data_IF_772811404849
#
_entry.id   IF_772811404849
#
_cell.length_a   1.000
_cell.length_b   1.000
_cell.length_c   1.000
_cell.angle_alpha   90.00
_cell.angle_beta   90.00
_cell.angle_gamma   90.00
#
_symmetry.space_group_name_H-M   'P 1'
#
loop_
_entity.id
_entity.type
_entity.pdbx_description
1 polymer ?
#
# COMPACT_ATOMS: atom_id res chain seq x y z
N UNK A 1 -3.86 11.48 -10.25
CA UNK A 1 -3.86 11.90 -9.03
C UNK A 1 -4.44 11.61 -7.98
N UNK A 2 -4.58 11.32 -6.60
CA UNK A 2 -5.51 10.56 -5.46
C UNK A 2 -5.84 11.69 -4.64
N UNK A 3 -7.47 11.76 -4.66
CA UNK A 3 -7.56 12.66 -3.54
C UNK A 3 -8.39 12.30 -2.49
N UNK A 4 -8.04 12.38 -1.08
CA UNK A 4 -9.00 12.33 -0.25
C UNK A 4 -9.50 13.82 0.46
N UNK A 5 -10.80 13.56 0.58
CA UNK A 5 -11.40 14.90 1.31
C UNK A 5 -12.39 14.53 2.06
N UNK A 6 -12.40 14.94 3.36
CA UNK A 6 -12.99 14.61 4.92
C UNK A 6 -13.61 13.40 5.11
N UNK A 7 -12.99 12.62 4.82
CA UNK A 7 -13.23 11.26 5.10
C UNK A 7 -13.30 10.86 6.32
N UNK A 8 -14.56 10.76 6.91
CA UNK A 8 -15.06 10.02 8.03
C UNK A 8 -15.47 8.53 8.32
N UNK A 9 -15.62 8.14 9.37
CA UNK A 9 -16.10 6.45 9.13
C UNK A 9 -16.39 6.33 10.96
N UNK A 10 -16.86 5.29 11.22
CA UNK A 10 -17.69 4.76 12.20
C UNK A 10 -17.37 3.40 12.36
N UNK A 11 -17.31 2.71 13.57
CA UNK A 11 -17.60 1.28 13.83
C UNK A 11 -18.90 1.58 14.86
N UNK A 12 -20.49 1.51 14.63
CA UNK A 12 -20.71 1.68 14.97
C UNK A 12 -21.00 3.36 16.15
N UNK A 13 -21.28 3.32 17.37
CA UNK A 13 -21.23 4.76 17.78
C UNK A 13 -20.05 5.01 17.86
N UNK A 14 -18.68 4.43 17.53
CA UNK A 14 -17.07 4.82 17.46
C UNK A 14 -16.75 5.69 16.32
N UNK A 15 -16.13 6.72 16.42
CA UNK A 15 -16.33 7.23 15.11
C UNK A 15 -14.26 6.54 15.05
N UNK A 16 -14.06 6.53 14.13
CA UNK A 16 -12.24 5.84 13.68
C UNK A 16 -11.60 6.65 12.92
N UNK A 17 -12.17 7.56 12.19
CA UNK A 17 -11.64 8.43 10.72
C UNK A 17 -12.50 9.47 10.94
N UNK A 18 -12.07 11.02 11.11
CA UNK A 18 -12.69 12.01 11.61
C UNK A 18 -12.00 13.22 10.20
N UNK A 19 -12.95 13.37 9.30
CA UNK A 19 -12.31 14.29 8.60
C UNK A 19 -11.01 14.29 7.78
N UNK A 20 -10.41 12.73 7.49
CA UNK A 20 -9.05 12.97 6.83
C UNK A 20 -8.91 13.30 5.44
N UNK A 21 -8.27 13.89 5.52
CA UNK A 21 -7.95 15.05 3.99
C UNK A 21 -6.62 14.96 3.70
N UNK A 22 -6.15 14.16 2.39
CA UNK A 22 -4.78 14.81 1.74
C UNK A 22 -4.96 13.62 0.34
N UNK A 23 -3.38 14.35 -0.07
CA UNK A 23 -3.44 13.79 -1.88
C UNK A 23 -2.22 13.00 -1.65
N UNK A 24 -2.00 12.46 -3.48
CA UNK A 24 -0.70 11.89 -3.79
C UNK A 24 -1.20 11.57 -5.08
N UNK A 25 0.42 12.20 -6.01
CA UNK A 25 0.62 12.01 -7.26
C UNK A 25 0.86 10.49 -7.69
N UNK A 26 0.90 10.77 -8.98
CA UNK A 26 1.11 9.60 -9.65
C UNK A 26 2.72 9.73 -9.49
N UNK A 27 3.03 7.93 -8.71
CA UNK A 27 4.49 8.14 -8.56
C UNK A 27 4.85 8.12 -7.11
N UNK A 28 3.97 8.71 -6.19
CA UNK A 28 4.62 8.55 -4.95
C UNK A 28 4.18 7.46 -4.44
N UNK A 29 4.46 7.43 -3.31
CA UNK A 29 4.64 6.36 -2.38
C UNK A 29 4.18 6.81 -1.11
N UNK A 30 3.38 6.90 -0.30
CA UNK A 30 2.91 7.43 1.41
C UNK A 30 2.83 6.67 2.11
N UNK A 31 3.66 7.23 2.74
CA UNK A 31 3.74 6.16 4.45
C UNK A 31 2.26 6.51 5.06
N UNK A 32 1.37 5.39 5.60
CA UNK A 32 0.68 5.69 6.49
C UNK A 32 1.19 5.63 7.94
N UNK A 33 1.78 6.27 8.77
CA UNK A 33 2.54 6.49 9.54
C UNK A 33 1.18 6.74 11.08
N UNK A 34 1.48 6.37 12.51
CA UNK A 34 0.99 6.55 13.29
C UNK A 34 -0.09 5.19 14.34
N UNK A 35 0.07 5.46 15.71
CA UNK A 35 -0.23 4.44 16.70
C UNK A 35 -1.32 2.99 16.55
N UNK A 36 -1.11 2.43 16.78
CA UNK A 36 -2.22 1.21 16.89
C UNK A 36 -3.21 1.67 17.31
N UNK A 37 -4.37 1.59 16.40
CA UNK A 37 -5.69 2.32 16.84
C UNK A 37 -6.28 3.46 16.25
N UNK A 38 -4.62 4.19 15.42
CA UNK A 38 -4.93 5.54 15.03
C UNK A 38 -6.13 5.68 14.34
N UNK A 39 -6.41 4.36 13.32
CA UNK A 39 -7.13 4.57 11.71
C UNK A 39 -6.29 3.91 10.58
N UNK A 40 -5.42 3.59 10.54
CA UNK A 40 -4.69 3.34 9.39
C UNK A 40 -5.13 2.29 8.31
N UNK A 41 -5.57 0.85 9.30
CA UNK A 41 -6.03 -0.36 8.12
C UNK A 41 -8.00 0.26 7.65
N UNK A 42 -8.11 1.05 8.90
CA UNK A 42 -9.54 1.52 8.84
C UNK A 42 -9.06 2.44 7.30
N UNK A 43 -8.56 3.56 7.06
CA UNK A 43 -8.71 4.50 5.77
C UNK A 43 -7.99 3.07 4.98
N UNK A 44 -7.52 2.24 5.02
CA UNK A 44 -7.01 1.24 3.45
C UNK A 44 -8.60 0.81 3.36
N UNK A 45 -8.84 0.53 3.82
CA UNK A 45 -10.53 0.03 3.54
C UNK A 45 -11.42 0.81 3.30
N UNK A 46 -11.54 1.72 3.61
CA UNK A 46 -11.99 2.56 2.92
C UNK A 46 -11.78 2.84 1.63
N UNK A 47 -10.56 3.29 1.59
CA UNK A 47 -10.12 3.50 0.14
C UNK A 47 -10.57 2.75 -1.58
N UNK A 48 -10.17 1.51 -0.51
CA UNK A 48 -10.75 0.15 -1.56
C UNK A 48 -11.95 -0.35 -1.86
N UNK A 49 -12.90 0.66 -1.05
CA UNK A 49 -14.46 0.15 -1.08
C UNK A 49 -15.21 -1.15 -0.14
N UNK A 50 -13.94 -1.71 0.68
CA UNK A 50 -14.37 -2.35 1.18
C UNK A 50 -15.35 -2.36 2.24
N UNK A 51 -15.23 -1.03 2.78
CA UNK A 51 -15.80 -0.51 3.64
C UNK A 51 -16.26 1.21 2.94
N UNK A 52 -17.62 1.24 3.37
CA UNK A 52 -18.03 3.03 3.06
C UNK A 52 -18.53 3.73 4.21
N UNK A 53 -17.56 4.98 3.88
CA UNK A 53 -17.03 5.93 4.91
C UNK A 53 -18.96 6.44 4.74
N UNK A 54 -18.69 7.33 6.44
CA UNK A 54 -20.24 7.75 6.53
C UNK A 54 -19.91 9.61 6.05
N UNK A 55 -19.28 10.11 5.41
CA UNK A 55 -18.73 10.97 4.85
C UNK A 55 -17.07 11.61 4.11
N UNK A 56 -17.64 11.99 3.24
CA UNK A 56 -16.34 12.53 2.41
C UNK A 56 -16.47 11.60 0.92
N UNK A 57 -15.41 12.00 0.66
CA UNK A 57 -15.04 11.60 -1.00
C UNK A 57 -13.73 11.16 -1.19
N UNK A 58 -13.52 9.76 -1.87
CA UNK A 58 -12.37 8.96 -2.37
C UNK A 58 -12.13 9.45 -4.15
N UNK A 59 -11.46 10.06 -4.58
CA UNK A 59 -11.08 10.61 -5.84
C UNK A 59 -9.91 9.78 -6.51
N UNK A 60 -9.97 9.39 -8.23
CA UNK A 60 -8.70 8.71 -8.62
C UNK A 60 -8.85 9.01 -9.76
N UNK A 61 -7.87 9.84 -10.24
CA UNK A 61 -8.00 10.61 -11.48
C UNK A 61 -9.33 11.40 -11.68
N UNK A 62 -9.62 12.09 -10.59
CA UNK A 62 -11.30 13.30 -10.72
C UNK A 62 -12.25 11.91 -11.01
N UNK A 63 -12.30 10.78 -11.10
CA UNK A 63 -13.23 9.67 -10.61
C UNK A 63 -13.79 9.79 -9.06
N UNK A 64 -14.61 9.77 -8.99
CA UNK A 64 -15.15 9.29 -7.63
C UNK A 64 -15.15 7.93 -7.15
N UNK A 65 -14.32 6.77 -6.31
CA UNK A 65 -14.47 5.89 -6.30
C UNK A 65 -15.80 5.14 -5.52
N UNK A 66 -16.61 5.87 -5.36
CA UNK A 66 -17.63 5.56 -4.30
C UNK A 66 -18.75 5.05 -5.78
N UNK A 67 -18.57 6.14 -6.90
CA UNK A 67 -19.63 5.80 -8.23
C UNK A 67 -18.61 4.66 -9.24
N UNK A 68 -17.60 4.11 -9.06
CA UNK A 68 -17.03 2.83 -9.62
C UNK A 68 -17.98 1.78 -9.66
N UNK A 69 -18.37 1.02 -10.84
CA UNK A 69 -19.01 -0.24 -10.34
C UNK A 69 -17.31 -1.58 -9.87
N UNK A 70 -17.82 -2.78 -9.61
CA UNK A 70 -17.29 -3.30 -8.89
C UNK A 70 -16.05 -3.50 -10.03
N UNK A 71 -15.84 -3.49 -11.04
CA UNK A 71 -14.90 -4.25 -11.71
C UNK A 71 -13.83 -2.83 -12.59
N UNK A 72 -14.54 -1.58 -12.21
CA UNK A 72 -13.88 -0.73 -12.67
C UNK A 72 -12.80 -0.21 -11.36
N UNK A 73 -14.10 0.11 -10.08
CA UNK A 73 -12.68 -0.38 -8.99
C UNK A 73 -11.63 -1.12 -9.02
N UNK A 74 -12.27 -2.27 -8.96
CA UNK A 74 -10.86 -3.33 -9.28
C UNK A 74 -9.85 -3.32 -10.17
N UNK A 75 -9.83 -2.57 -11.92
CA UNK A 75 -8.94 -2.08 -12.11
C UNK A 75 -8.22 -0.69 -12.02
N UNK A 76 -8.78 -0.07 -11.11
CA UNK A 76 -8.20 1.14 -10.72
C UNK A 76 -7.50 0.55 -9.31
N UNK A 77 -7.75 0.31 -8.54
CA UNK A 77 -7.17 0.00 -7.02
C UNK A 77 -6.82 -1.66 -6.55
N UNK A 78 -5.67 -1.55 -6.75
CA UNK A 78 -4.99 -2.95 -5.83
C UNK A 78 -4.48 -2.89 -4.69
N UNK A 79 -4.93 -3.90 -3.62
CA UNK A 79 -4.87 -3.88 -2.19
C UNK A 79 -4.39 -5.02 -2.07
N UNK A 80 -3.30 -5.02 -1.30
CA UNK A 80 -2.86 -5.93 -0.33
C UNK A 80 -3.03 -6.03 0.98
N UNK A 81 -3.48 -7.18 1.31
CA UNK A 81 -3.58 -7.02 3.00
C UNK A 81 -2.69 -7.69 3.93
N UNK A 82 -2.55 -7.07 4.96
CA UNK A 82 -1.45 -7.97 5.90
C UNK A 82 -1.63 -9.02 6.04
N UNK A 83 -2.33 -10.04 6.59
CA UNK A 83 -2.86 -11.70 6.47
C UNK A 83 -3.63 -12.07 5.09
N UNK A 84 -2.30 -12.94 4.19
CA UNK A 84 -3.07 -13.29 3.01
C UNK A 84 -2.79 -15.04 3.06
N UNK A 85 -4.00 -15.50 2.40
CA UNK A 85 -4.12 -17.27 2.35
C UNK A 85 -4.09 -17.05 0.91
N UNK A 86 -2.79 -17.50 0.14
CA UNK A 86 -2.94 -17.72 -1.10
C UNK A 86 -3.45 -18.85 -1.47
N UNK A 87 -3.61 -20.05 -1.37
CA UNK A 87 -4.22 -21.24 -0.78
C UNK A 87 -3.30 -22.35 -1.47
N UNK A 88 -3.66 -23.19 -2.29
CA UNK A 88 -3.28 -24.52 -3.10
C UNK A 88 -3.12 -24.21 -4.24
N UNK A 89 -2.65 -23.29 -4.75
CA UNK A 89 -2.43 -22.87 -6.16
C UNK A 89 -0.82 -22.96 -6.31
N UNK A 90 -0.63 -22.49 -8.07
CA UNK A 90 0.76 -22.46 -8.80
C UNK A 90 1.34 -21.15 -8.32
N UNK A 91 2.51 -20.52 -8.05
CA UNK A 91 3.02 -19.02 -8.11
C UNK A 91 2.01 -18.56 -9.63
N UNK A 92 2.28 -19.16 -10.63
CA UNK A 92 1.67 -18.12 -11.87
C UNK A 92 0.48 -18.54 -11.75
N UNK A 93 -0.94 -18.84 -10.98
CA UNK A 93 -1.64 -19.21 -10.93
C UNK A 93 -2.66 -18.10 -10.32
N UNK A 94 -1.61 -17.88 -9.02
CA UNK A 94 -1.58 -16.70 -7.94
C UNK A 94 -1.51 -15.58 -8.54
N UNK A 95 -0.65 -15.11 -9.45
CA UNK A 95 -0.05 -13.91 -10.07
C UNK A 95 -1.43 -13.66 -10.75
N UNK A 96 -1.87 -14.66 -11.56
CA UNK A 96 -2.78 -14.56 -12.56
C UNK A 96 -4.09 -14.19 -12.40
N UNK A 97 -4.52 -14.70 -11.54
CA UNK A 97 -5.79 -13.91 -10.51
C UNK A 97 -5.77 -12.51 -10.57
N UNK A 98 -4.54 -11.69 -10.58
CA UNK A 98 -4.79 -10.15 -10.58
C UNK A 98 -4.96 -9.51 -11.81
N UNK A 99 -5.31 -10.66 -13.08
CA UNK A 99 -5.71 -10.45 -14.37
C UNK A 99 -7.36 -10.59 -14.10
N UNK A 100 -8.02 -11.21 -13.40
CA UNK A 100 -9.73 -11.34 -13.17
C UNK A 100 -10.51 -10.35 -13.72
N UNK A 101 -10.44 -9.61 -13.07
CA UNK A 101 -10.78 -7.79 -13.43
C UNK A 101 -10.95 -7.21 -15.18
N UNK A 102 -10.36 -7.95 -16.05
CA UNK A 102 -10.02 -7.67 -17.32
C UNK A 102 -10.26 -9.19 -18.48
N UNK A 103 -10.66 -10.45 -17.61
CA UNK A 103 -11.14 -11.71 -18.23
C UNK A 103 -12.68 -11.22 -18.57
N UNK A 104 -13.37 -11.39 -19.92
CA UNK A 104 -14.62 -12.45 -19.94
C UNK A 104 -15.12 -13.54 -19.83
N UNK A 105 -14.07 -14.60 -20.54
CA UNK A 105 -14.22 -15.57 -20.51
C UNK A 105 -13.47 -16.74 -19.96
N UNK A 106 -12.08 -16.35 -20.05
CA UNK A 106 -11.12 -16.74 -19.33
C UNK A 106 -9.59 -15.79 -19.60
N UNK A 107 -8.71 -16.06 -19.44
CA UNK A 107 -7.15 -15.54 -19.52
C UNK A 107 -6.80 -15.58 -21.06
N UNK A 108 -6.30 -14.55 -21.52
CA UNK A 108 -5.79 -14.04 -22.94
C UNK A 108 -4.40 -14.30 -23.23
N UNK A 109 -3.89 -14.65 -24.73
CA UNK A 109 -2.49 -14.50 -24.28
C UNK A 109 -1.90 -13.34 -23.82
N UNK A 110 -2.50 -12.19 -24.07
CA UNK A 110 -1.95 -10.58 -23.23
C UNK A 110 -1.98 -11.18 -21.80
N UNK A 111 -2.79 -11.63 -21.24
CA UNK A 111 -2.70 -11.76 -19.68
C UNK A 111 -1.87 -12.77 -19.13
N UNK A 112 -1.03 -13.70 -20.03
CA UNK A 112 0.06 -14.43 -19.66
C UNK A 112 1.31 -14.06 -19.64
N UNK A 113 1.37 -12.89 -21.15
CA UNK A 113 2.68 -12.34 -21.39
C UNK A 113 2.69 -11.04 -19.91
N UNK A 114 1.59 -10.33 -19.73
CA UNK A 114 1.50 -9.50 -18.28
C UNK A 114 2.43 -10.17 -17.33
N UNK A 115 1.74 -11.85 -16.72
CA UNK A 115 2.20 -12.38 -15.77
C UNK A 115 3.23 -12.44 -15.65
N UNK A 116 4.30 -13.42 -16.72
CA UNK A 116 5.37 -13.60 -17.05
C UNK A 116 6.78 -12.77 -16.87
N UNK A 117 5.93 -11.34 -17.20
CA UNK A 117 7.02 -10.53 -17.74
C UNK A 117 7.21 -9.82 -15.90
N UNK A 118 5.66 -9.77 -15.55
CA UNK A 118 5.73 -9.53 -13.62
C UNK A 118 6.65 -10.59 -12.98
N UNK A 119 6.37 -11.76 -13.40
CA UNK A 119 7.29 -12.74 -12.10
C UNK A 119 8.67 -12.45 -12.82
N UNK A 120 9.07 -12.50 -13.77
CA UNK A 120 10.51 -12.36 -14.12
C UNK A 120 11.14 -10.83 -13.51
N UNK A 121 10.36 -10.04 -13.55
CA UNK A 121 10.73 -8.92 -13.01
C UNK A 121 11.00 -8.93 -11.20
N UNK A 122 9.86 -9.31 -10.27
CA UNK A 122 10.09 -9.47 -9.30
C UNK A 122 10.93 -10.70 -8.80
N UNK A 123 11.82 -11.76 -9.72
CA UNK A 123 12.47 -12.63 -9.60
C UNK A 123 11.96 -14.83 -9.33
N UNK A 124 10.48 -13.82 -9.68
CA UNK A 124 9.89 -15.18 -9.30
C UNK A 124 9.91 -16.13 -10.38
N UNK A 125 10.48 -15.75 -11.75
CA UNK A 125 9.90 -16.47 -13.05
C UNK A 125 10.52 -18.33 -12.74
N UNK A 126 12.03 -18.71 -12.15
CA UNK A 126 11.82 -20.26 -11.58
C UNK A 126 11.20 -20.82 -10.83
N UNK A 127 10.35 -19.99 -9.97
CA UNK A 127 9.35 -20.32 -9.20
C UNK A 127 7.86 -20.46 -10.02
N UNK A 128 7.70 -20.10 -10.82
CA UNK A 128 6.65 -19.78 -11.78
C UNK A 128 5.09 -21.22 -11.46
N UNK A 129 5.62 -22.49 -11.51
CA UNK A 129 4.99 -23.89 -11.32
C UNK A 129 4.99 -24.39 -9.81
N UNK A 130 5.56 -23.59 -9.04
CA UNK A 130 5.73 -24.00 -7.44
C UNK A 130 4.60 -24.10 -7.12
N UNK A 131 3.81 -24.61 -6.07
CA UNK A 131 3.05 -24.43 -5.10
C UNK A 131 3.34 -23.12 -4.00
N UNK A 132 2.20 -22.55 -4.03
CA UNK A 132 2.63 -21.35 -3.13
C UNK A 132 2.88 -21.77 -1.66
N UNK A 133 1.88 -22.19 -1.78
CA UNK A 133 2.44 -22.92 0.02
C UNK A 133 3.68 -23.53 0.67
N UNK A 134 4.73 -23.52 -0.71
CA UNK A 134 6.31 -24.25 -0.29
C UNK A 134 6.99 -23.11 -0.43
N UNK A 135 6.18 -21.88 -0.79
CA UNK A 135 7.59 -20.85 -0.92
C UNK A 135 7.89 -19.91 0.98
N UNK A 136 9.09 -18.99 0.93
CA UNK A 136 9.51 -18.73 1.88
C UNK A 136 8.05 -17.11 2.05
N UNK A 137 8.16 -16.85 3.49
CA UNK A 137 7.59 -15.50 3.80
C UNK A 137 7.64 -14.54 2.76
N UNK A 138 8.78 -14.30 2.35
CA UNK A 138 9.73 -13.19 1.38
C UNK A 138 9.12 -13.27 -0.25
N UNK A 139 8.72 -14.63 -0.76
CA UNK A 139 8.51 -14.94 -2.15
C UNK A 139 7.04 -15.23 -2.24
N UNK A 140 6.73 -15.57 -1.12
CA UNK A 140 5.10 -15.29 -0.28
C UNK A 140 4.61 -13.90 -1.09
N UNK A 141 4.92 -13.06 -0.04
CA UNK A 141 4.85 -11.33 -0.10
C UNK A 141 5.30 -11.12 -1.41
N UNK A 142 6.27 -11.24 -2.21
CA UNK A 142 6.74 -11.03 -3.95
C UNK A 142 5.58 -11.53 -5.08
N UNK A 143 4.51 -12.80 -4.46
CA UNK A 143 3.60 -13.12 -5.31
C UNK A 143 2.60 -11.82 -4.85
N UNK A 144 2.35 -11.86 -3.71
CA UNK A 144 0.96 -11.06 -3.37
C UNK A 144 1.13 -9.51 -4.31
N UNK A 145 2.59 -9.27 -4.36
CA UNK A 145 2.73 -7.96 -5.01
C UNK A 145 2.57 -7.89 -6.26
N UNK A 146 2.99 -9.09 -6.81
CA UNK A 146 3.17 -9.50 -8.31
C UNK A 146 1.98 -9.21 -8.78
N UNK A 147 0.54 -9.84 -8.23
CA UNK A 147 -0.52 -10.06 -8.65
C UNK A 147 -1.12 -8.80 -8.26
N UNK A 148 -1.09 -7.65 -7.58
CA UNK A 148 -1.38 -6.12 -7.26
C UNK A 148 -1.05 -6.02 -8.75
N UNK A 149 0.58 -5.69 -9.09
CA UNK A 149 1.10 -5.37 -9.63
C UNK A 149 0.50 -5.57 -11.62
N UNK A 150 0.27 -6.69 -11.51
CA UNK A 150 -0.38 -6.92 -13.12
C UNK A 150 -2.12 -6.61 -13.09
N UNK A 151 -2.34 -6.32 -11.80
CA UNK A 151 -3.79 -5.98 -12.48
C UNK A 151 -3.81 -4.52 -13.11
N UNK A 152 -2.12 -3.76 -13.49
CA UNK A 152 -2.02 -2.19 -14.03
C UNK A 152 -3.02 -1.43 -13.00
N UNK A 153 -3.07 -1.14 -11.37
CA UNK A 153 -3.76 0.25 -10.95
C UNK A 153 -3.47 1.15 -11.17
N UNK A 154 -3.84 2.36 -10.69
CA UNK A 154 -3.75 3.37 -10.66
C UNK A 154 -3.61 3.80 -8.94
N UNK A 155 -3.69 3.12 -8.52
CA UNK A 155 -3.86 3.13 -7.14
C UNK A 155 -3.64 1.80 -6.40
N UNK A 156 -2.33 1.66 -5.41
CA UNK A 156 -2.13 0.39 -5.15
C UNK A 156 -2.01 0.89 -3.43
N UNK A 157 -2.71 -0.10 -2.19
CA UNK A 157 -2.84 0.14 -1.07
C UNK A 157 -1.91 -1.35 -0.58
N UNK A 158 -0.92 -0.99 0.48
CA UNK A 158 -0.50 -1.98 1.10
C UNK A 158 -1.02 -2.12 2.69
N UNK A 159 -1.17 -2.58 3.46
CA UNK A 159 -1.51 -3.08 4.98
C UNK A 159 -0.38 -3.62 5.44
N UNK A 160 0.55 -3.34 5.85
CA UNK A 160 1.58 -3.84 7.07
C UNK A 160 2.68 -4.98 5.75
N UNK A 161 3.21 -4.02 4.32
CA UNK A 161 3.06 -5.69 3.52
C UNK A 161 4.88 -6.00 4.09
N UNK A 162 5.34 -5.61 5.36
CA UNK A 162 6.80 -5.91 5.71
C UNK A 162 6.50 -6.49 6.61
N UNK A 163 5.07 -6.98 8.11
CA UNK A 163 5.29 -6.90 9.55
C UNK A 163 5.63 -8.49 9.61
N UNK A 164 6.06 -9.61 8.59
CA UNK A 164 6.29 -10.68 8.72
C UNK A 164 7.87 -11.16 8.35
N UNK A 165 9.05 -9.91 7.76
CA UNK A 165 9.97 -10.00 6.38
C UNK A 165 10.79 -9.77 7.65
N UNK A 166 12.51 -10.10 7.18
CA UNK A 166 13.41 -9.79 8.23
C UNK A 166 13.70 -8.45 7.31
N UNK A 167 14.71 -7.64 8.49
CA UNK A 167 14.89 -6.49 7.43
C UNK A 167 15.23 -6.63 6.00
N UNK A 168 16.32 -7.13 5.76
CA UNK A 168 16.96 -7.67 4.09
C UNK A 168 15.84 -7.31 3.61
N UNK A 169 14.86 -8.09 3.36
CA UNK A 169 13.92 -8.47 2.48
C UNK A 169 12.38 -7.00 2.78
N UNK A 170 12.37 -6.82 3.72
CA UNK A 170 11.66 -5.39 4.23
C UNK A 170 12.19 -4.26 2.82
N UNK A 171 13.53 -4.18 3.14
CA UNK A 171 13.61 -3.17 1.98
C UNK A 171 14.42 -3.46 0.36
N UNK A 172 14.39 -4.92 0.33
CA UNK A 172 14.39 -5.14 -1.12
C UNK A 172 12.44 -5.20 -1.79
N UNK A 173 11.83 -5.23 -1.15
CA UNK A 173 10.47 -5.57 -0.85
C UNK A 173 10.15 -3.72 -1.20
N UNK A 174 10.42 -3.03 -0.38
CA UNK A 174 10.08 -1.43 -0.30
C UNK A 174 10.92 -0.99 -1.45
N UNK A 175 11.86 -1.72 -2.03
CA UNK A 175 12.81 -1.11 -2.83
C UNK A 175 12.04 -1.21 -4.35
N UNK A 176 11.35 -2.34 -4.71
CA UNK A 176 10.69 -2.87 -5.98
C UNK A 176 9.37 -2.02 -5.81
N UNK A 177 8.65 -1.94 -4.30
CA UNK A 177 7.22 -1.20 -4.70
C UNK A 177 7.62 0.43 -4.94
N UNK A 178 8.46 1.35 -4.60
CA UNK A 178 9.18 2.54 -4.93
C UNK A 178 9.87 2.61 -6.39
N UNK A 179 10.27 1.45 -6.92
CA UNK A 179 10.56 2.21 -8.43
C UNK A 179 9.42 1.38 -9.46
N UNK A 180 7.88 -0.12 -9.08
CA UNK A 180 7.18 0.20 -10.03
C UNK A 180 6.19 1.27 -9.89
N UNK A 181 6.07 2.09 -8.84
CA UNK A 181 5.36 3.26 -8.59
C UNK A 181 5.75 4.20 -9.27
N UNK A 182 7.19 4.39 -9.45
CA UNK A 182 7.44 5.30 -10.20
C UNK A 182 7.33 5.16 -12.06
N UNK A 183 8.01 3.83 -12.06
CA UNK A 183 7.93 3.38 -13.79
C UNK A 183 6.33 3.52 -14.53
N UNK A 184 5.64 2.82 -13.41
CA UNK A 184 4.25 3.10 -13.75
C UNK A 184 2.85 4.35 -13.23
N UNK A 185 3.50 5.26 -13.06
CA UNK A 185 3.39 6.52 -12.54
C UNK A 185 2.23 5.70 -11.55
N UNK A 186 2.04 4.64 -10.76
CA UNK A 186 1.36 4.46 -9.73
C UNK A 186 1.03 5.30 -8.49
N UNK A 187 0.52 5.55 -8.11
CA UNK A 187 0.33 6.16 -6.14
C UNK A 187 0.02 5.09 -5.43
N UNK A 188 1.02 5.10 -4.54
CA UNK A 188 1.20 3.68 -3.62
C UNK A 188 0.83 4.61 -2.33
N UNK A 189 -0.35 4.03 -1.29
CA UNK A 189 -0.60 4.47 0.01
C UNK A 189 -0.28 2.90 1.04
N UNK A 190 0.71 3.24 1.86
CA UNK A 190 1.63 2.04 2.46
C UNK A 190 1.41 2.26 3.96
N UNK A 191 1.09 1.55 4.68
CA UNK A 191 0.60 1.85 6.49
C UNK A 191 2.24 0.77 6.60
N UNK A 192 3.57 1.81 7.44
CA UNK A 192 4.03 0.81 7.77
C UNK A 192 4.15 1.61 8.94
N UNK A 193 4.90 0.02 10.02
CA UNK A 193 5.45 0.54 11.58
C UNK A 193 7.12 0.97 11.72
N UNK A 194 7.49 0.98 10.81
CA UNK A 194 9.18 1.02 11.15
C UNK A 194 9.51 2.74 9.52
N UNK A 195 9.84 2.90 11.29
CA UNK A 195 10.11 4.90 10.38
C UNK A 195 11.25 4.87 9.74
N UNK A 196 12.14 3.95 10.09
CA UNK A 196 13.34 4.35 9.16
C UNK A 196 13.19 3.68 7.91
N UNK A 197 12.28 2.40 7.81
CA UNK A 197 11.97 1.59 6.61
C UNK A 197 10.91 3.13 5.35
N UNK A 198 10.48 3.63 6.22
CA UNK A 198 9.34 4.54 5.85
C UNK A 198 10.05 5.63 4.97
N UNK A 199 11.03 6.39 5.75
CA UNK A 199 11.65 7.51 6.10
C UNK A 199 13.01 7.32 4.16
N UNK A 200 12.87 5.56 4.26
CA UNK A 200 14.20 5.54 3.66
C UNK A 200 13.26 5.47 2.09
N UNK A 201 12.00 4.83 1.63
CA UNK A 201 11.59 3.80 0.82
C UNK A 201 9.95 4.82 0.49
N UNK A 202 9.80 5.68 0.81
CA UNK A 202 8.63 6.75 0.68
C UNK A 202 9.27 8.23 0.70
N UNK A 203 8.22 8.73 -0.23
CA UNK A 203 8.86 10.47 -0.53
C UNK A 203 7.64 11.55 -0.30
N UNK A 204 5.84 10.52 0.70
CA UNK A 204 5.41 11.37 1.49
C UNK A 204 4.85 10.44 2.62
N UNK A 205 4.67 11.25 3.13
CA UNK A 205 4.57 10.85 4.80
C UNK A 205 2.95 11.56 4.98
N UNK A 206 1.84 10.39 5.79
CA UNK A 206 0.85 10.71 6.46
C UNK A 206 0.72 10.82 7.66
N UNK A 207 0.94 10.97 8.49
CA UNK A 207 0.60 10.90 10.13
C UNK A 207 -0.73 10.92 10.83
N UNK A 208 -1.31 10.22 11.24
CA UNK A 208 -2.41 9.40 11.72
C UNK A 208 -2.76 9.52 13.46
N UNK A 209 -3.16 10.24 13.67
CA UNK A 209 -3.85 10.26 15.59
C UNK A 209 -5.17 10.97 15.69
N UNK A 210 -5.64 9.44 16.41
CA UNK A 210 -6.76 9.43 17.02
C UNK A 210 -8.16 9.83 15.83
N UNK A 211 -7.64 9.45 14.70
CA UNK A 211 -8.25 8.81 13.51
C UNK A 211 -8.50 10.85 12.48
N UNK A 212 -7.61 11.62 12.94
CA UNK A 212 -7.64 12.72 12.42
C UNK A 212 -5.69 12.79 11.54
N UNK A 213 -6.04 13.91 10.83
CA UNK A 213 -4.57 13.99 10.31
C UNK A 213 -3.93 14.95 11.05
N UNK A 214 -2.83 14.35 11.75
CA UNK A 214 -1.93 14.97 12.85
C UNK A 214 -0.91 16.16 11.86
N UNK A 215 -0.29 15.89 10.20
CA UNK A 215 0.88 15.96 9.60
C UNK A 215 0.65 15.15 8.45
N UNK A 216 0.82 15.92 7.09
CA UNK A 216 0.71 15.08 5.80
C UNK A 216 1.75 16.00 4.77
N UNK A 217 2.59 15.35 3.97
CA UNK A 217 3.30 16.23 3.02
C UNK A 217 4.46 14.94 2.96
N UNK A 218 6.43 16.01 2.69
CA UNK A 218 7.24 15.47 1.99
C UNK A 218 7.42 14.93 3.23
N UNK A 219 9.11 14.83 3.49
CA UNK A 219 9.78 14.66 4.81
C UNK A 219 10.16 15.51 5.42
N UNK A 220 9.87 16.73 5.22
CA UNK A 220 9.71 17.69 6.14
C UNK A 220 8.90 17.61 7.25
N UNK A 221 7.22 16.93 7.30
CA UNK A 221 6.82 16.65 8.04
C UNK A 221 6.94 16.04 9.05
N UNK A 222 8.41 15.13 9.02
CA UNK A 222 8.94 14.12 9.98
C UNK A 222 9.55 14.78 10.46
N UNK A 223 8.98 15.52 11.84
CA UNK A 223 9.78 16.21 12.94
C UNK A 223 9.49 15.59 14.18
N UNK A 224 11.23 15.63 14.90
CA UNK A 224 11.28 15.19 16.43
C UNK A 224 9.65 15.77 17.34
N UNK A 225 9.10 16.56 17.07
CA UNK A 225 8.05 16.93 17.55
C UNK A 225 6.86 15.92 17.16
N UNK A 226 6.64 15.88 15.72
CA UNK A 226 5.54 15.01 15.28
C UNK A 226 6.02 13.21 15.77
N UNK A 227 6.63 12.95 15.70
CA UNK A 227 7.85 11.73 16.47
C UNK A 227 7.17 11.58 18.16
N UNK A 228 6.89 12.29 18.49
CA UNK A 228 6.64 12.77 20.26
C UNK A 228 5.26 12.68 20.27
N UNK A 229 4.86 13.63 19.37
CA UNK A 229 3.06 13.58 19.50
C UNK A 229 2.02 12.77 18.85
N UNK A 230 2.84 11.99 17.70
CA UNK A 230 2.33 10.76 16.91
C UNK A 230 2.31 9.73 17.85
N UNK A 231 3.49 9.15 18.29
CA UNK A 231 4.05 8.01 19.11
C UNK A 231 4.21 7.81 20.26
N UNK A 232 4.72 9.34 21.19
CA UNK A 232 4.86 9.08 22.59
C UNK A 232 6.27 9.04 22.59
N UNK A 233 6.95 9.14 21.83
CA UNK A 233 8.34 8.52 22.24
C UNK A 233 9.48 9.71 21.98
N UNK A 234 10.49 9.65 22.66
CA UNK A 234 11.64 10.63 22.17
C UNK A 234 12.51 10.25 21.51
N UNK A 235 12.53 10.85 20.39
CA UNK A 235 13.50 10.57 19.29
C UNK A 235 14.00 11.57 18.42
N UNK A 236 15.41 11.70 18.25
CA UNK A 236 16.08 12.76 17.53
C UNK A 236 16.44 11.65 15.62
N UNK A 237 16.48 12.96 15.05
CA UNK A 237 16.97 12.68 13.56
C UNK A 237 17.67 13.53 13.51
N UNK A 238 18.11 12.37 13.00
CA UNK A 238 19.88 12.83 12.30
C UNK A 238 19.73 11.99 10.47
N UNK A 239 20.59 13.25 9.96
CA UNK A 239 20.95 13.09 9.08
C UNK A 239 22.38 12.09 8.33
N UNK A 240 22.24 11.10 7.61
CA UNK A 240 23.23 10.37 7.06
C UNK A 240 22.96 9.90 5.72
N UNK A 241 24.51 10.86 4.62
CA UNK A 241 24.43 10.26 3.90
C UNK A 241 22.97 11.02 2.83
N UNK A 242 22.75 12.34 3.36
CA UNK A 242 21.61 13.03 2.75
C UNK A 242 20.43 12.29 2.78
N UNK A 243 19.87 11.32 3.96
CA UNK A 243 18.62 11.30 4.17
C UNK A 243 18.56 10.91 5.66
N UNK A 244 18.03 11.62 5.84
CA UNK A 244 16.73 11.28 7.17
C UNK A 244 16.64 9.83 8.16
N UNK A 245 16.68 9.77 9.25
CA UNK A 245 16.62 8.54 10.11
C UNK A 245 16.56 9.13 11.66
N UNK A 246 15.36 8.15 11.89
CA UNK A 246 14.49 8.52 13.44
C UNK A 246 15.67 7.79 14.22
N UNK A 247 16.42 7.99 15.39
CA UNK A 247 17.08 7.76 16.50
C UNK A 247 16.11 7.29 17.59
N UNK A 248 15.91 6.68 18.20
CA UNK A 248 14.92 6.66 19.55
C UNK A 248 15.83 6.53 20.62
N UNK A 249 15.62 7.26 21.66
CA UNK A 249 16.37 7.52 22.76
C UNK A 249 16.29 6.17 23.89
#
# INVERSE_FOLDING_TARGET
MIEIQNLSFSYGKRQVLKDVSFSAGPGDCVAILGNNGAGKSTLITCLNKIRTPDGGSVRVDGQDVAEMNRAEAARTIAYVPQKNELGQTTVFDAVLLGRKPYMKWGPTTRDYEICEAMLNRVGLGPLKLRPVNELSGGEAQKVMLARAFVQQPKLLLLDEPTSSLDPRNQYEMMGLVGEMARTNAIAVLVVLHDLNLALRSCNRFVFLKDGLVYAAGDASVVTEQALRDVYEIDASLIIHQGKKFAVIG
#
